data_IF_677293231740
#
_entry.id   IF_677293231740
#
_cell.length_a   1.000
_cell.length_b   1.000
_cell.length_c   1.000
_cell.angle_alpha   90.00
_cell.angle_beta   90.00
_cell.angle_gamma   90.00
#
_symmetry.space_group_name_H-M   'P 1'
#
loop_
_entity.id
_entity.type
_entity.pdbx_description
1 polymer ?
#
# COMPACT_ATOMS: atom_id res chain seq x y z
N UNK A 1 -18.08 11.29 11.07
CA UNK A 1 -17.85 12.25 9.59
C UNK A 1 -18.72 12.50 9.05
N UNK A 2 -18.91 13.46 8.24
CA UNK A 2 -19.87 13.59 7.35
C UNK A 2 -19.77 13.43 6.14
N UNK A 3 -20.72 13.41 4.55
CA UNK A 3 -20.12 12.62 3.38
C UNK A 3 -19.13 13.57 2.77
N UNK A 4 -19.11 14.04 3.13
CA UNK A 4 -17.95 15.63 2.26
C UNK A 4 -16.04 15.18 2.78
N UNK A 5 -16.47 14.87 4.63
CA UNK A 5 -15.10 14.36 4.89
C UNK A 5 -14.92 12.38 4.85
N UNK A 6 -15.92 11.82 4.57
CA UNK A 6 -15.78 10.22 3.76
C UNK A 6 -15.31 10.17 2.58
N UNK A 7 -15.83 11.19 1.55
CA UNK A 7 -15.22 11.27 0.06
C UNK A 7 -13.86 11.84 -0.06
N UNK A 8 -13.23 12.77 0.97
CA UNK A 8 -11.89 13.43 1.24
C UNK A 8 -11.09 12.36 2.05
N UNK A 9 -11.45 11.34 2.84
CA UNK A 9 -10.63 10.26 3.47
C UNK A 9 -10.53 9.08 2.63
N UNK A 10 -11.69 8.47 1.65
CA UNK A 10 -11.63 7.68 0.48
C UNK A 10 -10.61 8.35 -0.56
N UNK A 11 -10.66 9.21 -0.96
CA UNK A 11 -9.94 9.82 -1.93
C UNK A 11 -8.13 9.81 -1.65
N UNK A 12 -7.91 10.53 -0.37
CA UNK A 12 -6.80 10.30 0.25
C UNK A 12 -6.10 9.07 0.32
N UNK A 13 -7.08 7.77 0.84
CA UNK A 13 -6.36 6.79 0.99
C UNK A 13 -6.48 6.23 -0.41
N UNK A 14 -7.38 6.22 -1.28
CA UNK A 14 -7.23 5.93 -3.06
C UNK A 14 -6.21 6.30 -3.17
N UNK A 15 -5.85 7.54 -3.21
CA UNK A 15 -4.49 7.73 -3.71
C UNK A 15 -3.17 6.96 -2.58
N UNK A 16 -3.26 7.48 -2.11
CA UNK A 16 -1.80 6.49 -1.46
C UNK A 16 -2.03 4.98 -1.69
N UNK A 17 -2.87 4.45 -1.40
CA UNK A 17 -2.83 3.24 -2.23
C UNK A 17 -2.05 2.63 -3.28
N UNK A 18 -2.30 3.40 -4.55
CA UNK A 18 -1.64 3.30 -5.69
C UNK A 18 -0.97 4.19 -6.31
N UNK A 19 0.01 5.63 -5.18
CA UNK A 19 1.15 6.24 -5.27
C UNK A 19 2.10 5.34 -4.34
N UNK A 20 3.38 5.49 -4.33
CA UNK A 20 4.49 5.16 -3.71
C UNK A 20 4.78 5.77 -2.08
N UNK A 21 3.63 6.59 -1.38
CA UNK A 21 3.52 7.29 -0.14
C UNK A 21 2.86 6.18 0.81
N UNK A 22 3.13 6.65 1.78
CA UNK A 22 2.21 5.95 3.37
C UNK A 22 0.74 6.18 3.29
N UNK A 23 -0.09 5.19 3.82
CA UNK A 23 -1.36 5.31 3.90
C UNK A 23 -1.36 6.06 4.85
N UNK A 24 -1.15 5.39 5.79
CA UNK A 24 -1.40 5.99 6.93
C UNK A 24 -1.16 7.65 7.31
N UNK A 25 0.23 7.75 6.93
CA UNK A 25 0.48 9.63 6.51
C UNK A 25 -0.02 10.46 6.02
N UNK A 26 -0.77 9.67 4.97
CA UNK A 26 -1.36 10.63 3.86
C UNK A 26 -2.66 10.68 5.23
N UNK A 27 -3.47 9.61 5.61
CA UNK A 27 -5.06 9.87 6.12
C UNK A 27 -4.87 10.39 7.70
N UNK A 28 -3.62 10.48 7.80
CA UNK A 28 -2.92 11.38 9.47
C UNK A 28 -3.10 12.48 9.37
N UNK A 29 -2.54 12.93 8.11
CA UNK A 29 -2.14 14.39 7.47
C UNK A 29 -3.63 14.96 6.99
N UNK A 30 -4.53 14.37 6.19
CA UNK A 30 -6.07 14.97 6.11
C UNK A 30 -6.49 14.76 6.84
N UNK A 31 -5.90 13.80 8.34
CA UNK A 31 -7.46 14.25 9.27
C UNK A 31 -7.09 15.51 10.30
N UNK A 32 -6.22 15.80 10.52
CA UNK A 32 -5.48 16.72 10.94
C UNK A 32 -5.77 17.99 10.76
N UNK A 33 -5.28 18.46 9.06
CA UNK A 33 -5.19 19.33 7.91
C UNK A 33 -6.84 19.80 8.17
N UNK A 34 -7.46 19.00 7.55
CA UNK A 34 -9.36 18.89 7.29
C UNK A 34 -10.00 18.79 8.82
N UNK A 35 -9.11 18.68 9.83
CA UNK A 35 -9.89 18.62 11.36
C UNK A 35 -10.71 17.21 10.88
N UNK A 36 -10.43 16.07 10.44
CA UNK A 36 -11.34 15.48 9.63
C UNK A 36 -11.55 14.26 10.87
N UNK A 37 -12.33 13.72 11.75
CA UNK A 37 -12.30 13.04 13.47
C UNK A 37 -12.57 11.94 12.51
N UNK A 38 -11.09 10.99 12.34
CA UNK A 38 -11.49 9.56 12.07
C UNK A 38 -11.72 8.16 12.81
N UNK A 39 -12.55 7.96 12.45
CA UNK A 39 -12.98 6.96 13.58
C UNK A 39 -11.74 5.27 13.73
N UNK A 40 -11.41 5.38 15.04
CA UNK A 40 -10.71 4.63 15.99
C UNK A 40 -10.83 3.16 15.16
N UNK A 41 -12.07 2.93 15.06
CA UNK A 41 -12.11 1.41 14.58
C UNK A 41 -12.15 1.06 13.74
N UNK A 42 -11.17 1.80 12.85
CA UNK A 42 -10.61 1.48 11.36
C UNK A 42 -11.32 1.44 10.26
N UNK A 43 -12.94 0.98 10.67
CA UNK A 43 -13.99 0.79 9.68
C UNK A 43 -13.55 1.97 8.09
N UNK A 44 -13.57 3.11 8.28
CA UNK A 44 -13.53 3.78 7.34
C UNK A 44 -12.15 3.81 6.23
N UNK A 45 -10.87 3.21 6.87
CA UNK A 45 -9.64 2.44 6.35
C UNK A 45 -10.06 0.93 5.31
N UNK A 46 -10.94 0.30 6.32
CA UNK A 46 -11.23 -0.46 5.50
C UNK A 46 -11.81 -0.70 4.14
N UNK A 47 -13.05 0.09 4.58
CA UNK A 47 -13.85 0.38 2.91
C UNK A 47 -12.57 1.16 2.02
N UNK A 48 -12.06 2.03 2.67
CA UNK A 48 -11.27 2.78 1.04
C UNK A 48 -10.58 1.64 0.79
N UNK A 49 -9.58 0.95 1.65
CA UNK A 49 -8.69 -0.22 1.31
C UNK A 49 -9.88 -1.05 0.09
N UNK A 50 -10.25 -1.38 0.74
CA UNK A 50 -11.32 -2.23 -0.12
C UNK A 50 -11.94 -1.91 -1.91
N UNK A 51 -12.10 -0.24 -1.75
CA UNK A 51 -12.29 0.52 -2.69
C UNK A 51 -11.46 0.56 -3.76
N UNK A 52 -10.18 0.69 -2.73
CA UNK A 52 -8.61 0.78 -3.58
C UNK A 52 -8.36 -0.73 -4.28
N UNK A 53 -8.66 -1.97 -3.47
CA UNK A 53 -8.19 -3.31 -4.18
C UNK A 53 -9.25 -3.67 -5.12
N UNK A 54 -10.53 -3.29 -5.16
CA UNK A 54 -11.35 -3.32 -6.54
C UNK A 54 -11.12 -2.35 -7.90
N UNK A 55 -10.61 -1.35 -7.36
CA UNK A 55 -9.93 -0.64 -8.35
C UNK A 55 -8.86 -1.24 -9.38
N UNK A 56 -7.80 -1.33 -8.39
CA UNK A 56 -6.46 -2.30 -8.75
C UNK A 56 -7.46 -3.84 -10.17
N UNK A 57 -8.04 -4.34 -9.09
CA UNK A 57 -8.80 -5.58 -10.00
C UNK A 57 -9.32 -4.73 -11.16
N UNK A 58 -9.95 -3.93 -11.28
CA UNK A 58 -10.88 -3.45 -12.49
C UNK A 58 -9.64 -3.27 -13.39
N UNK A 59 -8.33 -2.45 -12.94
CA UNK A 59 -7.66 -1.89 -13.61
C UNK A 59 -6.50 -2.85 -14.69
N UNK A 60 -6.54 -4.13 -13.70
CA UNK A 60 -6.15 -5.26 -14.33
C UNK A 60 -7.11 -6.89 -14.68
N UNK A 61 -8.32 -6.19 -14.76
CA UNK A 61 -9.20 -7.24 -15.05
C UNK A 61 -8.85 -8.13 -15.96
N UNK A 62 -8.32 -8.07 -17.18
CA UNK A 62 -7.98 -8.86 -17.80
C UNK A 62 -7.48 -10.56 -17.51
N UNK A 63 -6.14 -9.99 -16.36
CA UNK A 63 -4.86 -10.59 -16.03
C UNK A 63 -5.82 -11.55 -14.74
N UNK A 64 -6.83 -10.83 -14.29
CA UNK A 64 -7.68 -11.54 -13.33
C UNK A 64 -8.34 -12.80 -13.31
N UNK A 65 -9.18 -12.07 -14.34
CA UNK A 65 -9.69 -13.04 -14.66
C UNK A 65 -9.17 -14.58 -15.73
N UNK A 66 -8.02 -14.38 -16.03
CA UNK A 66 -7.23 -15.24 -17.30
C UNK A 66 -6.61 -16.51 -15.53
N UNK A 67 -6.28 -14.97 -14.71
CA UNK A 67 -5.40 -16.15 -13.55
C UNK A 67 -6.78 -17.26 -12.91
N UNK A 68 -8.06 -16.69 -12.41
CA UNK A 68 -8.97 -16.99 -11.58
C UNK A 68 -9.28 -18.23 -12.65
N UNK A 69 -9.59 -18.27 -14.01
CA UNK A 69 -10.08 -19.34 -14.99
C UNK A 69 -8.89 -20.29 -14.74
N UNK A 70 -7.59 -19.86 -14.91
CA UNK A 70 -6.24 -21.14 -14.97
C UNK A 70 -6.44 -21.66 -13.54
N UNK A 71 -6.45 -21.19 -12.43
CA UNK A 71 -6.53 -21.68 -10.91
C UNK A 71 -7.38 -22.42 -10.79
N UNK A 72 -8.90 -22.19 -11.40
CA UNK A 72 -10.03 -23.15 -11.57
C UNK A 72 -10.11 -24.45 -12.28
N UNK A 73 -8.96 -24.20 -13.67
CA UNK A 73 -8.34 -25.77 -14.22
C UNK A 73 -7.53 -26.17 -13.92
N UNK A 74 -6.78 -25.39 -12.90
CA UNK A 74 -5.49 -26.28 -12.36
C UNK A 74 -6.41 -26.96 -10.99
N UNK A 75 -6.96 -26.48 -10.20
CA UNK A 75 -7.67 -27.34 -9.24
C UNK A 75 -8.50 -28.38 -9.70
N UNK A 76 -9.57 -28.37 -10.64
CA UNK A 76 -9.86 -29.27 -11.33
C UNK A 76 -9.01 -30.53 -11.71
N UNK A 77 -7.84 -30.60 -12.50
CA UNK A 77 -7.16 -31.03 -12.82
C UNK A 77 -6.24 -32.27 -11.80
N UNK A 78 -5.40 -31.14 -10.90
CA UNK A 78 -5.20 -31.90 -9.33
C UNK A 78 -6.09 -32.51 -8.72
N UNK A 79 -6.93 -32.63 -9.00
CA UNK A 79 -8.09 -33.43 -8.32
C UNK A 79 -8.65 -35.18 -9.06
N UNK A 80 -8.52 -34.40 -10.63
CA UNK A 80 -8.95 -35.78 -11.39
C UNK A 80 -7.50 -36.73 -11.97
N UNK A 81 -6.43 -36.41 -12.34
CA UNK A 81 -5.54 -36.64 -13.05
C UNK A 81 -4.20 -35.82 -12.91
N UNK A 82 -3.02 -36.56 -11.80
CA UNK A 82 -1.57 -36.35 -11.72
C UNK A 82 -1.35 -34.90 -12.26
N UNK A 83 -1.46 -33.50 -11.97
CA UNK A 83 -1.17 -31.95 -12.35
C UNK A 83 0.29 -32.09 -11.96
N UNK A 84 1.33 -31.91 -12.85
CA UNK A 84 2.23 -31.69 -12.76
C UNK A 84 3.00 -30.18 -12.88
N UNK A 85 3.08 -29.59 -11.85
CA UNK A 85 3.43 -28.21 -11.15
C UNK A 85 4.27 -27.18 -12.43
N UNK A 86 5.45 -28.31 -12.76
CA UNK A 86 6.38 -27.82 -13.27
C UNK A 86 6.05 -27.80 -14.73
N UNK A 87 5.40 -28.76 -15.54
CA UNK A 87 5.01 -29.05 -16.79
C UNK A 87 4.11 -28.75 -17.64
N UNK A 88 3.06 -28.42 -16.49
CA UNK A 88 1.41 -28.29 -17.05
C UNK A 88 0.82 -26.50 -16.75
N UNK A 89 1.66 -25.99 -15.93
CA UNK A 89 1.30 -24.75 -15.68
C UNK A 89 1.50 -23.73 -16.28
N UNK A 90 0.51 -22.76 -16.59
CA UNK A 90 0.39 -21.23 -17.52
C UNK A 90 1.01 -20.79 -16.53
N UNK A 91 1.63 -19.27 -17.16
CA UNK A 91 2.47 -18.09 -16.47
C UNK A 91 1.20 -17.63 -15.40
N UNK A 92 0.18 -17.42 -16.01
CA UNK A 92 -0.82 -17.15 -15.12
C UNK A 92 -0.81 -17.64 -13.95
N UNK A 93 -1.06 -18.89 -13.80
CA UNK A 93 -1.74 -19.73 -12.55
C UNK A 93 -0.51 -19.94 -11.78
N UNK A 94 0.85 -19.85 -12.51
CA UNK A 94 2.46 -19.76 -11.48
C UNK A 94 2.15 -18.26 -10.48
N UNK A 95 1.46 -17.24 -11.60
CA UNK A 95 1.06 -15.90 -10.85
C UNK A 95 0.73 -15.57 -9.94
N UNK A 96 -0.75 -16.68 -9.68
CA UNK A 96 -1.42 -16.77 -8.68
C UNK A 96 -0.98 -17.45 -7.70
N UNK A 97 -0.28 -18.26 -7.96
CA UNK A 97 0.93 -19.12 -6.52
C UNK A 97 1.45 -18.47 -5.84
N UNK A 98 2.42 -17.59 -6.50
CA UNK A 98 3.68 -16.54 -5.79
C UNK A 98 2.36 -15.06 -5.31
N UNK A 99 1.65 -14.94 -5.95
CA UNK A 99 0.71 -13.87 -5.11
C UNK A 99 -0.22 -14.47 -4.27
N UNK A 100 -0.55 -15.62 -4.03
CA UNK A 100 -1.13 -16.18 -2.70
C UNK A 100 0.43 -16.48 -1.22
N UNK A 101 1.28 -16.99 -1.96
CA UNK A 101 2.55 -16.94 -1.37
C UNK A 101 2.90 -15.40 -0.18
N UNK A 102 2.88 -14.80 -1.45
CA UNK A 102 3.56 -12.97 -0.80
C UNK A 102 2.44 -13.00 0.05
N UNK A 103 1.04 -13.59 0.34
CA UNK A 103 0.42 -12.87 1.47
C UNK A 103 0.55 -14.15 2.56
N UNK A 104 1.02 -15.20 2.80
CA UNK A 104 1.52 -15.31 3.77
C UNK A 104 2.33 -14.32 4.96
N UNK A 105 3.14 -13.62 4.45
CA UNK A 105 3.81 -12.44 5.33
C UNK A 105 2.98 -11.32 6.07
N UNK A 106 1.89 -10.97 5.13
CA UNK A 106 0.61 -10.12 4.91
C UNK A 106 -0.58 -10.51 6.11
N UNK A 107 -0.28 -12.38 6.54
CA UNK A 107 -1.53 -12.40 7.69
C UNK A 107 -0.56 -12.70 8.89
N UNK A 108 0.86 -13.11 8.23
CA UNK A 108 1.12 -13.10 9.85
C UNK A 108 2.33 -12.35 10.94
N UNK A 109 2.32 -11.37 9.80
CA UNK A 109 3.43 -10.15 10.17
C UNK A 109 2.58 -9.27 11.43
N UNK A 110 1.23 -8.55 10.90
CA UNK A 110 0.44 -8.19 11.39
C UNK A 110 -0.22 -8.69 13.13
N UNK A 111 -0.31 -9.86 12.35
CA UNK A 111 -0.55 -11.36 14.20
C UNK A 111 0.43 -10.94 15.17
N UNK A 112 1.67 -11.05 14.58
CA UNK A 112 2.81 -11.39 15.47
C UNK A 112 3.53 -9.30 15.95
N UNK A 113 2.90 -8.35 15.30
CA UNK A 113 3.39 -6.92 15.31
C UNK A 113 2.23 -6.24 16.00
N UNK A 114 1.53 -6.69 16.95
CA UNK A 114 0.68 -5.79 17.32
C UNK A 114 0.94 -5.07 18.77
N UNK A 115 1.80 -5.56 19.33
CA UNK A 115 2.79 -4.39 20.16
C UNK A 115 3.82 -3.64 19.57
N UNK A 116 4.43 -3.81 18.66
CA UNK A 116 5.02 -3.06 17.51
C UNK A 116 3.98 -1.78 17.32
N UNK A 117 2.72 -2.15 16.84
CA UNK A 117 1.81 -1.18 16.11
C UNK A 117 1.44 0.22 16.94
N UNK A 118 1.85 -0.74 18.07
CA UNK A 118 1.44 0.28 19.69
C UNK A 118 2.39 1.48 20.00
N UNK A 119 3.69 1.00 19.85
CA UNK A 119 4.51 1.58 20.05
C UNK A 119 4.81 2.70 18.37
N UNK A 120 4.19 2.59 17.70
CA UNK A 120 4.81 3.68 16.27
C UNK A 120 3.91 4.99 16.73
N UNK A 121 2.48 4.77 17.44
CA UNK A 121 1.70 6.04 17.46
C UNK A 121 2.02 6.88 18.20
N UNK A 122 3.67 7.42 18.21
CA UNK A 122 4.35 8.27 18.81
C UNK A 122 3.66 9.72 18.34
N UNK A 123 3.38 10.88 18.77
CA UNK A 123 3.57 12.28 18.29
C UNK A 123 4.56 12.35 17.12
N UNK A 124 5.97 11.72 17.24
CA UNK A 124 7.10 12.20 16.72
C UNK A 124 7.06 12.35 15.33
N UNK A 125 6.84 13.34 14.77
CA UNK A 125 6.36 13.02 13.44
C UNK A 125 8.44 13.18 12.74
N UNK A 126 9.24 13.07 13.13
CA UNK A 126 10.76 12.66 13.10
C UNK A 126 11.01 11.16 12.27
N UNK A 127 10.54 10.54 12.99
CA UNK A 127 10.39 9.19 12.92
C UNK A 127 10.01 9.03 11.68
N UNK A 128 8.67 9.25 11.30
CA UNK A 128 8.03 9.25 9.89
C UNK A 128 8.64 10.09 8.77
N UNK A 129 9.29 10.95 9.07
CA UNK A 129 10.37 11.63 7.86
C UNK A 129 11.53 10.75 7.50
N UNK A 130 12.16 10.21 8.69
CA UNK A 130 13.28 9.23 8.38
C UNK A 130 12.83 8.21 7.72
N UNK A 131 11.51 7.62 7.89
CA UNK A 131 10.87 6.68 6.91
C UNK A 131 10.33 6.87 5.62
N UNK A 132 10.33 7.87 5.52
CA UNK A 132 9.61 8.56 4.01
C UNK A 132 11.45 8.63 3.40
N UNK A 133 12.46 9.05 3.91
CA UNK A 133 13.51 9.20 3.92
C UNK A 133 14.20 7.81 3.18
N UNK A 134 13.94 6.72 3.86
CA UNK A 134 14.55 5.24 3.60
C UNK A 134 13.68 4.77 2.48
N UNK A 135 12.33 4.84 2.05
CA UNK A 135 11.65 4.49 1.36
C UNK A 135 11.94 5.44 0.19
N UNK A 136 11.78 6.35 -0.21
CA UNK A 136 12.26 7.58 -1.18
C UNK A 136 14.09 6.90 -1.72
N UNK A 137 15.11 6.34 -0.62
CA UNK A 137 16.00 6.01 -0.81
C UNK A 137 16.31 4.67 -1.39
N UNK A 138 15.52 3.34 -1.07
CA UNK A 138 15.20 2.57 -1.53
C UNK A 138 14.55 2.34 -3.05
N UNK A 139 13.96 3.13 -2.80
CA UNK A 139 13.19 3.06 -4.51
C UNK A 139 14.09 3.50 -5.57
N UNK A 140 14.84 4.77 -4.67
CA UNK A 140 15.73 5.03 -6.15
C UNK A 140 16.84 4.60 -6.41
N UNK A 141 17.38 3.64 -5.49
CA UNK A 141 18.07 2.64 -5.85
C UNK A 141 17.39 1.53 -6.88
N UNK A 142 16.36 1.10 -6.28
CA UNK A 142 15.10 0.17 -7.37
C UNK A 142 15.44 0.81 -8.97
N UNK A 143 15.08 1.91 -8.73
CA UNK A 143 14.78 2.68 -10.21
C UNK A 143 16.15 2.41 -10.62
N UNK A 144 17.23 2.72 -10.45
CA UNK A 144 18.55 2.82 -11.10
C UNK A 144 19.34 1.39 -11.03
N UNK A 145 19.02 0.57 -10.37
CA UNK A 145 19.39 -0.79 -10.82
C UNK A 145 19.27 -1.32 -12.17
N UNK A 146 20.19 -2.24 -12.51
CA UNK A 146 20.11 -2.34 -14.23
C UNK A 146 18.22 -3.17 -14.14
N UNK A 147 17.86 -3.08 -15.13
CA UNK A 147 16.26 -3.59 -15.85
C UNK A 147 16.36 -4.84 -16.05
N UNK A 148 15.51 -5.33 -14.69
CA UNK A 148 15.36 -7.03 -15.38
C UNK A 148 14.37 -7.36 -16.13
N UNK A 149 14.41 -8.58 -16.65
CA UNK A 149 13.68 -8.76 -17.69
C UNK A 149 12.59 -10.21 -17.64
N UNK A 150 12.39 -10.47 -16.12
CA UNK A 150 11.98 -11.17 -15.81
C UNK A 150 10.59 -10.63 -15.59
N UNK A 151 9.51 -11.42 -16.03
CA UNK A 151 8.26 -11.06 -16.39
C UNK A 151 7.25 -12.25 -15.73
N UNK A 152 5.83 -12.05 -16.58
CA UNK A 152 4.95 -13.26 -15.74
C UNK A 152 5.81 -14.91 -16.16
N UNK A 153 4.67 -15.18 -14.33
CA UNK A 153 5.20 -16.82 -14.59
C UNK A 153 6.73 -16.74 -14.20
N UNK A 154 7.45 -16.38 -14.45
CA UNK A 154 9.02 -16.29 -14.02
C UNK A 154 9.55 -15.92 -12.17
N UNK A 155 8.51 -15.79 -11.47
CA UNK A 155 8.69 -15.13 -9.97
C UNK A 155 9.15 -16.45 -9.26
N UNK A 156 10.36 -16.57 -8.52
CA UNK A 156 10.55 -17.63 -7.62
C UNK A 156 9.96 -17.57 -6.21
N UNK A 157 8.86 -18.85 -5.50
CA UNK A 157 8.63 -18.78 -3.86
C UNK A 157 9.26 -17.41 -3.29
N UNK A 158 10.28 -17.59 -2.52
CA UNK A 158 11.41 -16.86 -1.82
C UNK A 158 10.96 -15.52 -2.30
N UNK A 159 11.08 -15.05 -3.55
CA UNK A 159 11.22 -13.50 -3.79
C UNK A 159 9.40 -12.71 -3.73
N UNK A 160 8.54 -14.06 -3.83
CA UNK A 160 7.32 -13.72 -3.18
C UNK A 160 7.05 -13.32 -2.18
N UNK A 161 7.61 -14.04 -1.15
CA UNK A 161 7.53 -13.97 0.28
C UNK A 161 8.64 -12.68 0.93
N UNK A 162 9.48 -12.20 0.32
CA UNK A 162 10.16 -10.99 0.42
C UNK A 162 9.84 -9.60 -0.29
N UNK A 163 8.68 -9.79 -1.54
CA UNK A 163 7.63 -8.81 -2.01
C UNK A 163 6.45 -8.91 -0.99
N UNK A 164 6.25 -9.61 -0.94
CA UNK A 164 5.18 -9.94 0.39
C UNK A 164 5.34 -9.11 1.89
N UNK A 165 6.70 -9.68 2.61
CA UNK A 165 6.99 -8.88 3.47
C UNK A 165 7.32 -7.55 3.31
N UNK A 166 7.94 -7.08 2.33
CA UNK A 166 8.18 -5.59 2.06
C UNK A 166 6.49 -4.83 2.50
N UNK A 167 5.97 -5.60 1.26
CA UNK A 167 4.36 -4.82 1.51
C UNK A 167 3.98 -4.74 2.95
N UNK A 168 4.22 -5.60 3.55
CA UNK A 168 3.91 -5.22 5.10
C UNK A 168 4.26 -4.29 5.99
N UNK A 169 5.71 -4.13 5.34
CA UNK A 169 6.36 -2.55 6.48
C UNK A 169 5.56 -1.88 6.16
N UNK A 170 4.54 -1.57 5.10
CA UNK A 170 3.54 -0.42 5.50
C UNK A 170 2.71 -0.19 6.69
N UNK A 171 3.21 -1.27 7.50
CA UNK A 171 2.12 -0.92 9.31
C UNK A 171 3.16 -0.35 10.14
N UNK A 172 3.94 0.50 9.36
CA UNK A 172 5.07 1.44 10.14
C UNK A 172 4.51 2.79 9.69
N UNK A 173 4.51 3.67 10.34
CA UNK A 173 4.45 4.95 10.60
C UNK A 173 5.40 5.28 9.40
N UNK A 174 5.02 6.27 8.07
CA UNK A 174 5.80 7.12 7.32
C UNK A 174 6.64 6.08 6.28
N UNK A 175 6.30 4.39 6.50
CA UNK A 175 6.80 3.19 5.29
C UNK A 175 5.75 2.95 4.62
N UNK A 176 5.90 3.47 3.48
CA UNK A 176 5.39 3.11 1.94
C UNK A 176 4.84 1.59 1.68
N UNK A 177 3.91 0.42 2.11
CA UNK A 177 4.19 -0.67 1.92
C UNK A 177 4.49 -0.87 0.32
N UNK A 178 3.58 -0.02 -0.58
CA UNK A 178 3.72 -0.13 -1.77
C UNK A 178 5.04 0.16 -2.87
N UNK A 179 5.57 1.30 -2.19
CA UNK A 179 7.08 1.30 -2.39
C UNK A 179 8.25 0.36 -1.93
N UNK A 180 8.35 -0.15 -0.90
CA UNK A 180 8.83 -1.68 -0.52
C UNK A 180 8.79 -2.74 -1.45
N UNK A 181 7.55 -2.75 -1.31
CA UNK A 181 7.21 -4.22 -2.71
C UNK A 181 7.42 -3.74 -4.14
N UNK A 182 7.40 -2.58 -4.34
CA UNK A 182 7.89 -2.11 -5.89
C UNK A 182 9.85 -2.39 -5.91
N UNK A 183 9.84 -1.62 -5.04
CA UNK A 183 11.58 -1.62 -4.70
C UNK A 183 12.22 -2.98 -4.71
N UNK A 184 11.61 -3.72 -4.06
CA UNK A 184 11.85 -5.14 -3.84
C UNK A 184 11.81 -5.87 -5.09
N UNK A 185 10.40 -5.52 -5.77
CA UNK A 185 10.41 -6.71 -6.88
C UNK A 185 11.41 -5.80 -8.48
N UNK A 186 11.86 -4.81 -8.36
CA UNK A 186 12.61 -4.30 -9.22
C UNK A 186 14.40 -4.39 -9.09
N UNK A 187 14.26 -4.69 -7.79
CA UNK A 187 15.88 -5.08 -7.42
C UNK A 187 16.25 -6.48 -7.56
N UNK A 188 15.05 -7.63 -7.55
CA UNK A 188 15.06 -9.11 -7.65
C UNK A 188 15.05 -8.67 -9.13
N UNK A 189 15.27 -7.92 -10.00
CA UNK A 189 15.70 -8.05 -11.02
C UNK A 189 14.55 -8.44 -12.42
N UNK A 190 12.90 -8.06 -11.77
CA UNK A 190 11.49 -8.14 -12.75
C UNK A 190 11.51 -7.13 -13.23
N UNK A 191 10.72 -7.30 -14.78
CA UNK A 191 10.64 -6.22 -15.33
C UNK A 191 9.39 -5.24 -14.97
N UNK A 192 9.59 -3.90 -14.73
CA UNK A 192 9.20 -2.60 -14.11
C UNK A 192 7.56 -2.83 -14.40
N UNK A 193 6.66 -3.05 -14.96
CA UNK A 193 5.14 -2.98 -15.17
C UNK A 193 5.02 -4.24 -14.67
N UNK A 194 6.03 -5.66 -14.92
CA UNK A 194 5.25 -6.74 -13.86
C UNK A 194 5.55 -6.26 -12.42
N UNK A 195 6.47 -5.54 -11.75
CA UNK A 195 6.57 -5.27 -10.63
C UNK A 195 5.58 -4.42 -10.25
N UNK A 196 5.35 -3.90 -11.14
CA UNK A 196 4.32 -2.36 -10.45
C UNK A 196 2.68 -3.33 -10.66
N UNK A 197 2.23 -4.29 -11.29
CA UNK A 197 1.48 -4.81 -10.84
C UNK A 197 1.20 -5.79 -9.85
N UNK A 198 2.45 -6.75 -9.43
CA UNK A 198 2.49 -7.22 -8.22
C UNK A 198 2.41 -6.44 -6.76
N UNK A 199 3.43 -5.56 -6.83
CA UNK A 199 3.53 -4.75 -5.73
C UNK A 199 2.34 -4.25 -5.64
N UNK A 200 1.63 -3.74 -6.77
CA UNK A 200 0.06 -3.22 -6.47
C UNK A 200 -1.11 -4.28 -5.47
N UNK A 201 -0.73 -5.38 -6.28
CA UNK A 201 -2.35 -6.19 -5.12
C UNK A 201 -1.68 -6.65 -4.09
N UNK A 202 0.08 -6.63 -3.71
CA UNK A 202 0.45 -6.97 -2.53
C UNK A 202 0.13 -6.27 -1.82
N UNK A 203 0.45 -4.77 -1.76
CA UNK A 203 -0.01 -3.72 -0.70
C UNK A 203 -0.82 -3.52 -0.95
N UNK A 204 -2.03 -3.69 -1.78
CA UNK A 204 -3.37 -3.60 -1.52
C UNK A 204 -4.52 -4.55 -0.51
N UNK A 205 -3.54 -5.55 -0.61
CA UNK A 205 -4.23 -6.50 0.12
C UNK A 205 -3.42 -7.01 1.87
N UNK A 206 -2.33 -6.49 1.92
CA UNK A 206 -1.40 -5.74 3.48
C UNK A 206 -1.95 -4.14 4.07
N UNK A 207 -3.02 -3.44 3.28
CA UNK A 207 -3.65 -2.79 3.40
C UNK A 207 -4.45 -3.09 4.35
N UNK A 208 -5.37 -3.90 3.76
CA UNK A 208 -6.66 -4.48 3.94
C UNK A 208 -6.55 -5.02 5.58
N UNK A 209 -5.32 -6.13 5.90
CA UNK A 209 -4.92 -6.95 6.68
C UNK A 209 -4.74 -6.04 7.62
N UNK A 210 -3.71 -4.73 7.46
CA UNK A 210 -3.43 -3.86 8.38
C UNK A 210 -5.03 -3.06 8.86
N UNK A 211 -5.66 -2.74 8.08
CA UNK A 211 -6.92 -1.64 8.73
C UNK A 211 -7.47 -3.01 9.49
N UNK A 212 -7.78 -4.31 9.24
CA UNK A 212 -8.36 -5.15 10.38
C UNK A 212 -7.68 -5.37 12.03
N UNK A 213 -6.69 -5.11 11.34
CA UNK A 213 -5.47 -6.13 12.49
C UNK A 213 -5.62 -4.57 13.52
N UNK A 214 -5.10 -3.20 12.83
CA UNK A 214 -4.84 -2.18 13.63
C UNK A 214 -5.82 -1.70 14.51
N UNK A 215 -7.36 -2.12 13.91
CA UNK A 215 -8.27 -1.90 14.45
C UNK A 215 -8.40 -2.94 16.09
N UNK A 216 -7.73 -3.82 16.19
CA UNK A 216 -7.65 -4.66 17.22
C UNK A 216 -8.61 -5.44 17.47
N UNK A 217 -9.60 -5.44 16.01
CA UNK A 217 -10.78 -6.49 16.29
C UNK A 217 -10.67 -7.73 14.88
N UNK A 218 -10.50 -8.83 15.19
CA UNK A 218 -10.68 -10.05 14.03
C UNK A 218 -12.05 -9.61 13.94
N UNK A 219 -12.96 -9.54 14.73
CA UNK A 219 -14.56 -9.05 14.59
C UNK A 219 -14.68 -7.87 13.44
N UNK A 220 -15.78 -8.21 12.50
CA UNK A 220 -16.44 -7.17 11.74
C UNK A 220 -16.80 -6.18 12.52
N UNK A 221 -16.09 -5.22 12.37
CA UNK A 221 -16.46 -3.77 13.57
C UNK A 221 -17.93 -3.90 12.91
N UNK A 222 -18.44 -3.11 13.70
CA UNK A 222 -20.03 -2.95 13.83
C UNK A 222 -20.16 -2.53 12.41
N UNK A 223 -21.09 -2.74 11.76
CA UNK A 223 -21.77 -2.61 10.12
C UNK A 223 -22.16 -1.17 10.27
N UNK A 224 -21.36 -0.83 8.76
CA UNK A 224 -21.74 1.11 9.13
C UNK A 224 -22.68 1.54 9.67
N UNK A 225 -22.93 2.06 10.14
CA UNK A 225 -24.49 2.47 11.06
C UNK A 225 -24.99 3.56 9.54
N UNK A 226 -23.88 4.25 8.91
CA UNK A 226 -24.29 5.11 7.81
C UNK A 226 -23.56 4.61 6.79
N UNK A 227 -24.93 3.92 5.86
CA UNK A 227 -24.26 2.98 4.73
C UNK A 227 -24.42 4.03 3.70
N UNK A 228 -24.42 5.18 3.79
CA UNK A 228 -24.48 5.91 2.38
C UNK A 228 -22.76 6.80 2.35
N UNK A 229 -22.50 6.99 3.74
CA UNK A 229 -21.15 7.58 3.52
C UNK A 229 -19.98 6.64 3.51
N UNK A 230 -20.48 5.48 4.01
CA UNK A 230 -19.77 3.78 3.68
C UNK A 230 -19.17 3.99 1.99
N UNK A 231 -20.45 3.82 1.50
CA UNK A 231 -20.81 3.64 0.10
C UNK A 231 -19.87 5.04 -0.82
N UNK A 232 -19.85 6.32 -0.05
CA UNK A 232 -19.07 7.91 -0.98
C UNK A 232 -17.69 7.08 -0.42
N UNK A 233 -17.15 6.72 0.50
CA UNK A 233 -15.76 6.59 0.66
C UNK A 233 -14.96 5.43 -0.01
N UNK A 234 -15.74 4.40 -0.11
CA UNK A 234 -15.22 3.31 -1.34
C UNK A 234 -15.45 3.70 -2.51
N UNK A 235 -16.00 4.20 -3.37
CA UNK A 235 -16.18 5.17 -4.40
C UNK A 235 -15.48 6.31 -4.69
N UNK A 236 -15.29 7.12 -3.70
CA UNK A 236 -14.16 7.83 -3.98
C UNK A 236 -13.13 7.32 -3.69
N UNK A 237 -12.75 6.37 -2.98
CA UNK A 237 -11.29 6.03 -2.60
C UNK A 237 -10.79 4.79 -3.74
N UNK A 238 -11.88 3.85 -4.49
CA UNK A 238 -12.24 3.71 -6.43
C UNK A 238 -11.53 4.50 -7.08
N UNK A 239 -11.89 5.65 -7.07
CA UNK A 239 -11.96 6.63 -8.29
C UNK A 239 -10.86 7.23 -8.54
N UNK A 240 -10.05 7.91 -6.83
CA UNK A 240 -8.74 8.02 -6.97
C UNK A 240 -8.08 7.13 -6.97
N UNK A 241 -8.24 6.14 -6.39
CA UNK A 241 -6.87 4.52 -6.60
C UNK A 241 -6.78 4.16 -8.26
N UNK A 242 -8.00 4.46 -8.81
CA UNK A 242 -7.82 4.29 -10.32
C UNK A 242 -7.25 5.09 -11.10
N UNK A 243 -7.14 6.81 -10.76
CA UNK A 243 -6.76 7.70 -11.42
C UNK A 243 -5.29 7.69 -10.86
N UNK A 244 -4.58 7.38 -9.89
CA UNK A 244 -3.46 7.09 -9.53
C UNK A 244 -2.70 6.01 -9.55
N UNK A 245 -2.93 5.01 -10.34
CA UNK A 245 -2.91 3.36 -10.73
C UNK A 245 -2.33 3.67 -11.96
N UNK A 246 -3.46 4.55 -12.52
CA UNK A 246 -3.16 4.65 -14.01
C UNK A 246 -1.79 5.64 -14.18
N UNK A 247 -1.60 6.96 -13.00
CA UNK A 247 -0.55 8.02 -13.28
C UNK A 247 0.74 7.46 -12.87
N UNK A 248 0.47 6.74 -11.99
CA UNK A 248 2.21 5.22 -11.63
C UNK A 248 2.56 4.83 -13.20
N UNK A 249 1.30 3.92 -13.45
CA UNK A 249 1.69 2.74 -14.85
C UNK A 249 2.67 3.80 -15.75
N UNK A 250 1.64 5.09 -15.92
CA UNK A 250 1.92 6.11 -17.14
C UNK A 250 3.72 6.59 -16.53
N UNK A 251 4.30 7.22 -15.77
CA UNK A 251 5.87 7.30 -15.25
C UNK A 251 6.16 5.90 -14.98
N UNK A 252 5.97 4.68 -14.88
CA UNK A 252 6.68 3.43 -14.86
C UNK A 252 7.15 3.31 -16.05
N UNK A 253 6.44 3.13 -16.98
CA UNK A 253 6.05 3.10 -18.65
C UNK A 253 6.87 3.83 -18.96
N UNK A 254 7.40 5.24 -18.58
CA UNK A 254 7.96 6.09 -19.13
C UNK A 254 9.29 6.12 -18.40
N UNK A 255 9.85 5.64 -17.58
CA UNK A 255 10.91 5.59 -16.83
C UNK A 255 11.24 6.41 -15.64
N UNK A 256 9.90 7.18 -15.46
CA UNK A 256 10.17 8.31 -14.14
C UNK A 256 9.58 7.75 -13.04
N UNK A 257 9.98 6.48 -12.56
CA UNK A 257 9.18 6.06 -11.59
C UNK A 257 10.13 6.74 -10.64
N UNK A 258 12.01 6.89 -10.96
CA UNK A 258 12.31 7.42 -9.74
C UNK A 258 11.71 9.53 -9.26
N UNK A 259 10.87 10.15 -10.10
CA UNK A 259 10.00 11.23 -9.61
C UNK A 259 9.53 10.88 -8.44
N UNK A 260 8.68 9.44 -7.74
CA UNK A 260 8.39 9.80 -6.82
C UNK A 260 9.59 8.96 -5.63
N UNK A 261 10.41 8.80 -6.21
CA UNK A 261 11.43 8.72 -5.02
C UNK A 261 12.03 9.89 -4.38
N UNK A 262 12.28 11.07 -5.43
CA UNK A 262 12.72 12.21 -4.88
C UNK A 262 11.67 13.01 -4.13
N UNK A 263 9.83 12.95 -4.28
CA UNK A 263 9.26 13.12 -4.05
C UNK A 263 9.18 12.75 -2.13
N UNK A 264 9.54 11.39 -2.00
CA UNK A 264 9.44 10.61 -0.78
C UNK A 264 11.03 11.42 -0.49
N UNK A 265 12.01 11.61 -0.30
CA UNK A 265 12.94 12.24 0.27
C UNK A 265 12.69 13.54 0.40
N UNK A 266 11.60 14.54 -0.59
CA UNK A 266 11.55 16.23 -0.18
C UNK A 266 10.47 16.05 0.85
N UNK A 267 9.73 15.10 0.91
CA UNK A 267 8.78 15.17 2.20
C UNK A 267 9.15 14.36 3.50
N UNK A 268 9.98 13.40 3.21
CA UNK A 268 10.74 13.01 4.48
C UNK A 268 11.41 14.28 4.69
N UNK A 269 12.93 14.74 4.49
CA UNK A 269 13.22 15.82 4.86
C UNK A 269 12.62 16.74 5.19
N UNK A 270 11.68 17.25 4.81
CA UNK A 270 10.58 18.42 5.23
C UNK A 270 10.35 17.97 6.96
N UNK A 271 9.60 16.68 6.69
CA UNK A 271 9.19 16.24 8.07
C UNK A 271 9.92 16.69 9.51
N UNK A 272 11.67 15.70 8.79
CA UNK A 272 12.38 15.85 9.56
C UNK A 272 12.78 17.61 10.09
N UNK A 273 13.00 17.80 9.25
CA UNK A 273 13.09 19.16 9.62
C UNK A 273 12.17 19.97 10.52
N UNK A 274 10.87 19.90 10.27
CA UNK A 274 9.63 20.32 11.14
C UNK A 274 10.07 19.70 12.33
N UNK A 275 9.58 18.20 12.69
CA UNK A 275 9.90 17.83 13.92
C UNK A 275 10.89 17.86 14.58
N UNK A 276 12.13 17.91 13.99
CA UNK A 276 13.12 18.47 14.81
C UNK A 276 12.92 19.83 15.10
N UNK A 277 12.48 20.65 14.58
CA UNK A 277 12.14 22.29 15.31
C UNK A 277 10.84 22.26 16.36
N UNK A 278 10.39 20.99 16.09
CA UNK A 278 8.98 21.16 17.40
C UNK A 278 9.59 20.50 18.66
N UNK A 279 10.70 19.47 18.15
CA UNK A 279 11.52 18.62 19.80
C UNK A 279 12.15 20.24 19.93
N UNK A 280 12.76 20.71 18.92
CA UNK A 280 13.72 21.79 20.12
C UNK A 280 12.99 22.90 20.61
N UNK A 281 11.65 23.43 19.85
CA UNK A 281 10.75 24.80 20.38
C UNK A 281 10.83 24.51 21.83
N UNK A 282 10.26 22.99 21.82
CA UNK A 282 9.00 22.71 22.94
C UNK A 282 7.69 23.09 22.53
N UNK A 283 7.33 23.63 21.18
CA UNK A 283 6.00 23.76 20.58
C UNK A 283 5.53 23.38 19.81
N UNK A 284 4.22 23.32 19.42
CA UNK A 284 3.61 22.89 18.59
C UNK A 284 3.56 23.05 17.07
N UNK A 285 4.02 22.83 15.66
CA UNK A 285 4.44 23.88 14.48
C UNK A 285 3.09 24.93 14.18
N UNK A 286 1.99 24.78 14.63
CA UNK A 286 0.65 25.17 14.71
C UNK A 286 1.23 26.51 15.31
N UNK A 287 1.52 26.47 16.72
CA UNK A 287 1.52 27.99 17.78
C UNK A 287 2.96 28.32 17.00
N UNK A 288 3.75 27.90 16.63
CA UNK A 288 5.37 28.26 16.09
C UNK A 288 4.80 29.27 15.11
N UNK A 289 3.73 28.80 14.01
CA UNK A 289 3.57 29.58 13.41
C UNK A 289 2.32 30.81 13.03
N UNK A 290 1.92 30.33 14.20
CA UNK A 290 1.07 31.78 14.89
C UNK A 290 1.34 32.90 15.16
N UNK A 291 2.46 32.45 16.60
CA UNK A 291 3.53 33.18 16.87
C UNK A 291 4.67 34.08 15.80
N UNK A 292 5.06 33.19 15.07
CA UNK A 292 5.71 34.33 13.26
C UNK A 292 4.54 35.34 13.22
N UNK A 293 3.48 34.81 13.00
CA UNK A 293 2.57 35.66 12.23
C UNK A 293 2.01 37.21 13.15
N UNK A 294 2.28 37.28 14.28
CA UNK A 294 1.77 38.28 15.14
C UNK A 294 3.04 39.12 15.70
#
# INVERSE_FOLDING_TARGET
>A
MDLTQMALYGIAVGIASALPVSIDGIASAVGHFLSIDVPADGTAAAIACIGALIAIIIRYIKKVFSALKGTAVMLYRTWGKGFSYANDSTEDQRDVLMFILSLVPCCIIPIAGRDITSVSRDTDITVEGICFLLCGALLLSACRSPRGESGDGTMRPWHALLIGAASVSGIFPGISGFAAALSAALLLGYEAMYSLRFALFASAASGIFAAFYGAGRIAPAAVPGDWTGAAVCFAAAAAACLCAALLTAWLVKKEKAAVFAYLLMVLGLSTVILGTVETVSGMPLAELIAAMKG
#
